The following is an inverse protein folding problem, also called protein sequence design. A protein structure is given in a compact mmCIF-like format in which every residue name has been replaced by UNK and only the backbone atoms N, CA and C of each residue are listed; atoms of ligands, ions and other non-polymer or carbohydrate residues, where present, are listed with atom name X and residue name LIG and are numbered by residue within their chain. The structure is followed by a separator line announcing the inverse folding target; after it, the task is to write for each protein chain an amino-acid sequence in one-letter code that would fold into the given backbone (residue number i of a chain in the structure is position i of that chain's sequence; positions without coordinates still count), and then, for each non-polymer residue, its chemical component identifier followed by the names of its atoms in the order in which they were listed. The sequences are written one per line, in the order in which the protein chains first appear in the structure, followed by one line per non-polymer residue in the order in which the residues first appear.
data_IF_067959266886
#
_entry.id   IF_067959266886
#
_cell.length_a   1.000
_cell.length_b   1.000
_cell.length_c   1.000
_cell.angle_alpha   90.00
_cell.angle_beta   90.00
_cell.angle_gamma   90.00
#
_symmetry.space_group_name_H-M   'P 1'
#
loop_
_entity.id
_entity.type
_entity.pdbx_description
1 polymer ?
#
# COMPACT_ATOMS: atom_id res chain seq x y z
N UNK A 1 -25.63 17.12 -6.59
CA UNK A 1 -24.35 16.95 -7.84
C UNK A 1 -22.81 16.33 -6.62
N UNK A 2 -22.63 17.79 -6.95
CA UNK A 2 -20.91 17.54 -6.31
C UNK A 2 -20.77 17.13 -5.07
N UNK A 3 -22.20 16.57 -4.36
CA UNK A 3 -21.28 16.54 -3.23
C UNK A 3 -21.33 14.55 -3.41
N UNK A 4 -22.49 13.90 -3.77
CA UNK A 4 -22.37 12.92 -4.18
C UNK A 4 -21.17 12.12 -5.29
N UNK A 5 -20.55 12.38 -5.80
CA UNK A 5 -18.91 12.78 -6.97
C UNK A 5 -18.29 12.82 -5.73
N UNK A 6 -18.43 13.61 -4.98
CA UNK A 6 -17.14 13.75 -4.29
C UNK A 6 -17.00 12.66 -3.01
N UNK A 7 -18.05 12.42 -2.61
CA UNK A 7 -18.30 11.19 -1.67
C UNK A 7 -17.93 9.83 -2.36
N UNK A 8 -18.23 9.29 -3.96
CA UNK A 8 -18.46 8.21 -4.39
C UNK A 8 -16.39 8.25 -5.02
N UNK A 9 -16.16 9.71 -4.89
CA UNK A 9 -14.47 9.83 -5.07
C UNK A 9 -13.56 9.38 -4.12
N UNK A 10 -14.19 9.47 -2.45
CA UNK A 10 -13.32 9.50 -1.33
C UNK A 10 -13.83 7.95 -1.53
N UNK A 11 -14.75 7.22 -1.86
CA UNK A 11 -15.27 5.76 -1.77
C UNK A 11 -14.45 5.02 -2.43
N UNK A 12 -14.15 4.85 -3.63
CA UNK A 12 -13.36 4.96 -4.49
C UNK A 12 -12.00 4.80 -4.29
N UNK A 13 -11.54 5.48 -3.68
CA UNK A 13 -10.00 6.01 -2.87
C UNK A 13 -9.19 5.39 -1.50
N UNK A 14 -10.89 4.99 -0.75
CA UNK A 14 -10.81 4.33 0.63
C UNK A 14 -10.79 2.83 -0.49
N UNK A 15 -11.46 2.17 -1.09
CA UNK A 15 -11.76 0.90 -1.96
C UNK A 15 -10.25 0.61 -2.40
N UNK A 16 -9.89 1.68 -3.25
CA UNK A 16 -8.36 1.29 -4.24
C UNK A 16 -7.22 1.04 -2.38
N UNK A 17 -7.14 1.71 -1.44
CA UNK A 17 -6.42 2.03 -0.39
C UNK A 17 -6.40 0.72 0.13
N UNK A 18 -7.89 0.67 0.49
CA UNK A 18 -8.31 -1.37 1.55
C UNK A 18 -7.17 -1.76 0.44
N UNK A 19 -7.62 -2.30 -1.04
CA UNK A 19 -7.50 -3.29 -1.70
C UNK A 19 -5.38 -3.51 -1.65
N UNK A 20 -4.94 -2.03 -2.28
CA UNK A 20 -4.12 -2.16 -1.66
C UNK A 20 -3.01 -2.63 -0.68
N UNK A 21 -3.46 -2.52 0.45
CA UNK A 21 -3.43 -2.49 1.73
C UNK A 21 -3.22 -4.49 2.07
N UNK A 22 -4.69 -4.37 1.63
CA UNK A 22 -4.54 -6.36 2.05
C UNK A 22 -3.92 -6.81 0.82
N UNK A 23 -3.56 -6.24 -0.29
CA UNK A 23 -2.82 -6.99 -1.56
C UNK A 23 -1.37 -7.34 -0.55
N UNK A 24 -1.07 -6.11 -0.21
CA UNK A 24 0.29 -6.17 0.05
C UNK A 24 0.93 -6.77 1.19
N UNK A 25 -0.21 -6.81 2.58
CA UNK A 25 -0.18 -8.11 3.62
C UNK A 25 -0.46 -9.36 3.21
N UNK A 26 -0.97 -9.75 1.76
CA UNK A 26 -1.51 -11.13 1.23
C UNK A 26 -0.23 -11.48 0.83
N UNK A 27 0.44 -11.08 0.15
CA UNK A 27 2.02 -10.72 -0.42
C UNK A 27 2.84 -11.18 0.58
N UNK A 28 3.13 -10.24 2.02
CA UNK A 28 4.10 -10.51 2.73
C UNK A 28 3.69 -11.70 3.30
N UNK A 29 2.59 -12.18 3.45
CA UNK A 29 2.35 -13.73 4.15
C UNK A 29 2.64 -14.49 3.72
N UNK A 30 2.08 -14.49 2.23
CA UNK A 30 2.56 -15.98 1.37
C UNK A 30 4.18 -15.65 1.14
N UNK A 31 5.07 -14.49 1.24
CA UNK A 31 6.52 -14.74 1.03
C UNK A 31 6.86 -15.33 2.34
N UNK A 32 6.55 -15.28 3.52
CA UNK A 32 6.96 -15.66 4.95
C UNK A 32 6.45 -16.57 5.04
N UNK A 33 5.32 -17.53 4.17
CA UNK A 33 5.18 -18.90 4.48
C UNK A 33 6.06 -19.67 3.35
N UNK A 34 6.15 -19.09 2.49
CA UNK A 34 6.54 -19.74 1.26
C UNK A 34 8.10 -19.68 1.35
N UNK A 35 9.29 -19.09 2.38
CA UNK A 35 9.92 -18.43 2.90
C UNK A 35 11.45 -19.38 2.75
N UNK A 36 10.12 -21.02 3.12
CA UNK A 36 11.22 -22.03 3.23
C UNK A 36 11.56 -22.98 2.06
N UNK A 37 10.22 -22.71 1.15
CA UNK A 37 10.45 -23.09 -0.03
C UNK A 37 11.12 -22.71 -1.17
N UNK A 38 11.32 -20.78 -0.71
CA UNK A 38 11.78 -20.06 -1.71
C UNK A 38 13.30 -20.61 -1.32
N UNK A 39 13.83 -20.62 -0.45
CA UNK A 39 15.16 -20.68 0.02
C UNK A 39 15.43 -22.71 -0.48
N UNK A 40 14.85 -23.42 0.18
CA UNK A 40 14.72 -24.49 -0.57
C UNK A 40 15.35 -24.87 -1.81
N UNK A 41 14.38 -23.79 -2.86
CA UNK A 41 14.38 -24.06 -4.27
C UNK A 41 15.79 -23.35 -4.65
N UNK A 42 16.23 -22.00 -3.80
CA UNK A 42 17.75 -21.38 -4.47
C UNK A 42 18.97 -22.13 -3.52
N UNK A 43 18.79 -23.29 -2.53
CA UNK A 43 19.75 -24.19 -1.91
C UNK A 43 19.30 -24.94 -3.12
N UNK A 44 18.33 -25.85 -3.65
CA UNK A 44 18.27 -26.32 -4.83
C UNK A 44 19.51 -25.91 -6.36
N UNK A 45 18.88 -24.77 -6.60
CA UNK A 45 19.99 -24.17 -7.43
C UNK A 45 21.47 -23.86 -7.49
N UNK A 46 21.86 -23.99 -5.65
CA UNK A 46 23.26 -24.01 -5.47
C UNK A 46 23.67 -25.77 -5.45
N UNK A 47 22.76 -26.64 -5.57
CA UNK A 47 22.74 -28.13 -5.72
C UNK A 47 22.64 -28.37 -7.40
N UNK A 48 22.35 -27.57 -8.14
CA UNK A 48 22.13 -27.53 -9.20
C UNK A 48 23.72 -27.40 -10.22
N UNK A 49 24.52 -28.97 -10.15
CA UNK A 49 25.89 -28.53 -10.63
C UNK A 49 25.78 -28.05 -12.18
N UNK A 50 26.66 -27.13 -12.46
CA UNK A 50 26.65 -26.62 -13.49
C UNK A 50 26.74 -27.58 -14.89
N UNK A 51 25.86 -27.64 -15.43
CA UNK A 51 25.74 -28.26 -16.56
C UNK A 51 26.89 -28.85 -17.49
N UNK A 52 27.00 -30.25 -17.81
CA UNK A 52 28.10 -30.50 -18.31
C UNK A 52 28.64 -30.11 -19.69
N UNK A 53 27.31 -29.63 -20.33
CA UNK A 53 27.74 -28.92 -21.46
C UNK A 53 27.85 -27.33 -21.48
N UNK A 54 27.92 -26.87 -20.34
CA UNK A 54 27.93 -25.12 -20.21
C UNK A 54 29.21 -24.99 -19.37
N UNK A 55 30.28 -26.11 -18.76
CA UNK A 55 30.78 -26.34 -18.33
C UNK A 55 32.85 -25.68 -18.83
N UNK A 56 32.59 -25.98 -20.24
CA UNK A 56 33.77 -25.18 -20.83
C UNK A 56 34.14 -23.70 -20.89
N UNK A 57 32.24 -22.92 -20.98
CA UNK A 57 31.94 -22.20 -21.13
C UNK A 57 31.46 -21.43 -20.03
N UNK A 58 32.31 -21.51 -18.63
CA UNK A 58 32.31 -20.70 -17.61
C UNK A 58 33.52 -21.09 -16.69
N UNK A 59 33.82 -19.80 -16.47
CA UNK A 59 34.93 -19.81 -15.68
C UNK A 59 35.02 -20.39 -14.64
N UNK A 60 35.90 -20.67 -14.15
CA UNK A 60 35.74 -20.78 -12.16
C UNK A 60 35.91 -19.89 -11.43
N UNK A 61 36.01 -18.82 -11.78
CA UNK A 61 36.26 -17.48 -11.09
C UNK A 61 34.54 -17.43 -11.12
N UNK A 62 34.05 -17.21 -11.97
CA UNK A 62 32.19 -16.81 -11.95
C UNK A 62 31.59 -18.05 -11.25
N UNK A 63 32.01 -19.02 -11.10
CA UNK A 63 31.38 -20.19 -9.96
C UNK A 63 31.71 -20.06 -8.90
N UNK A 64 33.33 -19.29 -8.36
CA UNK A 64 33.41 -19.55 -7.21
C UNK A 64 32.59 -18.11 -6.42
N UNK A 65 32.73 -16.83 -7.65
CA UNK A 65 32.25 -15.49 -7.10
C UNK A 65 30.35 -15.53 -6.71
N UNK A 66 29.92 -16.67 -7.84
CA UNK A 66 28.60 -16.88 -7.62
C UNK A 66 28.02 -17.72 -5.87
N UNK A 67 28.82 -18.66 -5.88
CA UNK A 67 29.14 -19.49 -4.87
C UNK A 67 29.18 -18.50 -3.44
N UNK A 68 30.13 -17.66 -3.52
CA UNK A 68 30.51 -16.68 -2.07
C UNK A 68 28.84 -15.87 -2.06
N UNK A 69 28.49 -15.45 -3.00
CA UNK A 69 27.47 -14.18 -2.92
C UNK A 69 26.35 -14.93 -2.71
N UNK A 70 25.85 -16.15 -2.74
CA UNK A 70 25.09 -17.01 -2.25
C UNK A 70 25.59 -17.40 -0.68
N UNK A 71 26.91 -18.19 -1.16
CA UNK A 71 27.18 -18.29 0.67
C UNK A 71 26.81 -17.44 1.82
N UNK A 72 27.23 -15.90 1.34
CA UNK A 72 26.74 -15.04 2.11
C UNK A 72 25.67 -14.35 2.50
N UNK A 73 24.61 -15.28 1.45
CA UNK A 73 23.27 -14.78 2.03
C UNK A 73 22.53 -15.51 3.03
N UNK A 74 23.12 -16.88 3.31
CA UNK A 74 22.99 -17.65 4.04
C UNK A 74 22.51 -16.81 5.76
N UNK A 75 23.74 -16.62 6.34
CA UNK A 75 22.96 -15.49 7.82
C UNK A 75 22.14 -14.87 7.46
N UNK A 76 21.80 -14.06 6.35
CA UNK A 76 20.19 -12.92 6.27
C UNK A 76 19.10 -14.18 6.04
N UNK A 77 19.51 -14.88 5.57
CA UNK A 77 18.10 -15.35 5.07
C UNK A 77 17.93 -16.45 6.71
N UNK A 78 18.82 -16.61 7.67
CA UNK A 78 18.64 -17.65 9.17
C UNK A 78 17.77 -16.27 9.83
N UNK A 79 18.85 -15.08 10.04
CA UNK A 79 18.18 -13.90 9.94
C UNK A 79 16.59 -13.58 9.70
N UNK A 80 16.28 -13.49 8.84
CA UNK A 80 14.97 -13.80 7.94
C UNK A 80 13.86 -14.78 8.92
N UNK A 81 14.32 -15.58 8.83
CA UNK A 81 13.64 -16.86 9.64
C UNK A 81 13.51 -16.94 10.94
N UNK A 82 14.73 -16.36 11.64
CA UNK A 82 14.65 -16.58 13.03
C UNK A 82 13.45 -15.03 13.60
N UNK A 83 13.32 -13.99 12.34
CA UNK A 83 12.85 -13.02 12.59
C UNK A 83 11.02 -13.09 11.78
N UNK A 84 10.70 -14.36 11.87
CA UNK A 84 9.55 -14.24 11.11
C UNK A 84 8.49 -15.12 12.10
N UNK A 85 8.51 -15.40 12.61
CA UNK A 85 7.57 -14.91 13.74
C UNK A 85 7.02 -13.96 14.67
N UNK A 86 8.12 -12.92 14.48
CA UNK A 86 7.57 -11.72 15.16
C UNK A 86 7.16 -10.83 13.44
N UNK A 87 7.66 -10.90 12.79
CA UNK A 87 7.32 -10.85 10.95
C UNK A 87 5.70 -10.77 11.20
N UNK A 88 5.21 -12.64 11.35
CA UNK A 88 4.02 -12.70 11.27
C UNK A 88 2.89 -11.91 12.39
N UNK A 89 3.24 -12.03 13.56
CA UNK A 89 2.14 -11.46 14.43
C UNK A 89 1.78 -9.70 13.73
N UNK A 90 3.36 -9.20 13.61
CA UNK A 90 3.85 -7.60 13.67
C UNK A 90 3.20 -7.07 11.79
N UNK A 91 3.42 -8.13 11.45
CA UNK A 91 2.96 -7.91 10.41
C UNK A 91 1.24 -7.11 9.52
N UNK A 92 0.57 -8.20 10.62
CA UNK A 92 -1.14 -8.22 10.58
C UNK A 92 -1.34 -6.54 11.42
N UNK A 93 -0.92 -6.79 12.67
CA UNK A 93 -0.45 -5.33 13.60
C UNK A 93 -0.63 -3.95 12.75
N UNK A 94 0.62 -4.02 11.63
CA UNK A 94 0.84 -2.81 11.18
C UNK A 94 0.19 -2.62 9.84
N UNK A 95 -0.28 -4.00 9.16
CA UNK A 95 -1.91 -3.63 8.44
C UNK A 95 -2.57 -2.73 8.62
N UNK A 96 -2.98 -3.52 10.01
CA UNK A 96 -4.26 -2.89 10.80
C UNK A 96 -3.94 -1.28 10.63
N UNK A 97 -3.08 -1.11 11.17
CA UNK A 97 -2.33 0.57 11.90
C UNK A 97 -2.39 1.18 10.56
N UNK A 98 -1.79 0.93 9.60
CA UNK A 98 -1.41 1.53 8.04
C UNK A 98 -2.99 1.79 7.59
N UNK A 99 -3.66 0.51 7.36
CA UNK A 99 -4.75 0.60 7.09
C UNK A 99 -5.86 1.51 7.76
N UNK A 100 -6.20 1.50 8.89
CA UNK A 100 -6.72 2.47 9.78
C UNK A 100 -6.32 3.98 9.56
N UNK A 101 -4.65 4.54 9.48
CA UNK A 101 -4.64 5.29 9.39
C UNK A 101 -5.01 5.88 8.05
N UNK A 102 -4.88 5.34 7.03
CA UNK A 102 -5.15 5.98 6.18
C UNK A 102 -6.59 6.38 5.72
N UNK A 103 -7.39 5.22 6.04
CA UNK A 103 -8.87 5.28 5.87
C UNK A 103 -9.30 6.46 6.69
N UNK A 104 -8.94 6.92 7.70
CA UNK A 104 -9.30 7.80 8.92
C UNK A 104 -8.94 9.53 7.99
N UNK A 105 -7.39 9.62 7.24
CA UNK A 105 -7.45 10.16 6.76
C UNK A 105 -8.13 10.68 5.52
N UNK A 106 -8.58 9.61 4.41
CA UNK A 106 -9.18 9.91 3.64
C UNK A 106 -11.11 10.16 3.77
N UNK A 107 -11.04 9.53 4.92
CA UNK A 107 -12.37 10.27 5.77
C UNK A 107 -12.59 11.69 5.87
N UNK A 108 -11.63 12.03 6.35
CA UNK A 108 -11.28 13.36 7.12
C UNK A 108 -10.97 14.54 5.58
N UNK A 109 -10.25 13.95 4.92
CA UNK A 109 -10.25 14.95 3.37
C UNK A 109 -11.66 14.71 2.72
N UNK A 110 -12.46 13.35 2.50
CA UNK A 110 -14.02 14.11 2.52
C UNK A 110 -14.79 14.64 3.15
N UNK A 111 -15.01 15.28 4.48
CA UNK A 111 -15.36 15.76 5.53
C UNK A 111 -15.22 17.31 5.52
N UNK A 112 -13.97 17.29 5.35
CA UNK A 112 -13.01 18.97 5.11
C UNK A 112 -13.37 19.48 4.02
N UNK A 113 -13.32 18.68 2.80
CA UNK A 113 -13.89 19.20 1.24
C UNK A 113 -15.44 19.36 1.25
N UNK A 114 -16.38 18.23 2.37
CA UNK A 114 -17.28 18.65 2.49
C UNK A 114 -17.88 20.05 3.32
N UNK A 115 -17.08 20.38 3.99
CA UNK A 115 -17.24 21.77 4.75
C UNK A 115 -16.53 22.88 4.22
N UNK A 116 -15.75 22.62 3.48
CA UNK A 116 -15.02 23.74 2.85
C UNK A 116 -16.24 24.14 1.73
N UNK A 117 -16.81 23.28 1.03
CA UNK A 117 -18.37 23.59 0.19
C UNK A 117 -19.33 24.16 0.61
N UNK A 118 -19.45 23.86 2.13
CA UNK A 118 -20.68 24.42 2.40
C UNK A 118 -20.52 25.76 3.26
N UNK A 119 -19.02 25.94 3.96
CA UNK A 119 -18.98 27.33 4.02
C UNK A 119 -18.78 28.27 2.80
N UNK A 120 -18.41 28.06 2.06
CA UNK A 120 -18.05 28.83 0.53
C UNK A 120 -19.35 29.01 0.09
N UNK A 121 -20.96 28.30 0.20
CA UNK A 121 -21.72 28.41 -0.35
C UNK A 121 -22.84 29.29 0.34
N UNK A 122 -22.72 29.12 2.10
CA UNK A 122 -22.82 30.41 3.00
C UNK A 122 -22.55 31.95 2.95
N UNK A 123 -21.23 32.20 2.27
CA UNK A 123 -20.58 33.11 2.28
C UNK A 123 -21.48 33.48 0.75
N UNK A 124 -21.70 32.93 -0.31
CA UNK A 124 -22.38 33.69 -1.29
C UNK A 124 -23.80 33.91 -1.15
N UNK A 125 -23.89 32.93 -0.20
CA UNK A 125 -25.80 33.49 0.20
C UNK A 125 -25.77 34.43 0.88
N UNK A 126 -25.11 34.65 1.31
CA UNK A 126 -25.13 35.63 2.48
C UNK A 126 -24.94 37.35 1.65
N UNK A 127 -24.95 37.64 0.68
CA UNK A 127 -25.24 38.58 -0.16
C UNK A 127 -26.47 39.06 -0.74
N UNK A 128 -27.39 38.15 -1.22
CA UNK A 128 -28.87 38.62 -1.58
C UNK A 128 -29.52 38.61 -0.32
N UNK A 129 -29.36 39.90 0.66
CA UNK A 129 -30.36 40.62 1.32
C UNK A 129 -31.64 40.62 0.38
N UNK A 130 -33.35 40.97 0.83
CA UNK A 130 -33.71 41.10 0.23
C UNK A 130 -34.29 42.20 -0.65
N UNK A 131 -34.40 42.44 -1.71
CA UNK A 131 -34.97 44.06 -2.28
C UNK A 131 -36.39 44.53 -2.02
N UNK A 132 -36.38 45.72 -1.10
CA UNK A 132 -37.34 46.11 -0.29
C UNK A 132 -38.37 46.67 -1.37
N UNK A 133 -39.34 45.83 -1.86
CA UNK A 133 -40.19 46.12 -2.87
C UNK A 133 -41.85 46.96 -1.99
N UNK A 134 -40.41 48.25 -2.61
CA UNK A 134 -41.61 49.31 -2.16
C UNK A 134 -42.74 49.38 -2.68
N UNK A 135 -44.04 49.27 -2.06
CA UNK A 135 -45.35 49.04 -2.61
C UNK A 135 -46.18 50.00 -1.60
N UNK A 136 -46.86 50.76 -2.08
CA UNK A 136 -48.00 51.78 -2.24
C UNK A 136 -47.48 53.01 -1.48
N UNK A 137 -47.56 54.37 -1.83
CA UNK A 137 -49.47 54.76 -2.27
C UNK A 137 -49.61 55.98 -3.24
N UNK A 138 -50.15 55.75 -3.99
CA UNK A 138 -51.24 56.71 -4.41
C UNK A 138 -51.37 58.43 -3.15
N UNK A 139 -51.13 59.71 -3.48
CA UNK A 139 -51.26 60.63 -2.96
C UNK A 139 -51.51 62.05 -3.92
#
# INVERSE_FOLDING_TARGET
MFYLLSWFAVASLLALWSLAAWALHAVAVWSVSNAGALSGAASGVASIALPEWLAPWVPAELVQSVSQMVAGLGPLVDSLLQAAPALAGGLTVATWVIWGIGSVLLVLLGAGLHLLIALRRRRSGSGAGPRPVSSLAAG
#
